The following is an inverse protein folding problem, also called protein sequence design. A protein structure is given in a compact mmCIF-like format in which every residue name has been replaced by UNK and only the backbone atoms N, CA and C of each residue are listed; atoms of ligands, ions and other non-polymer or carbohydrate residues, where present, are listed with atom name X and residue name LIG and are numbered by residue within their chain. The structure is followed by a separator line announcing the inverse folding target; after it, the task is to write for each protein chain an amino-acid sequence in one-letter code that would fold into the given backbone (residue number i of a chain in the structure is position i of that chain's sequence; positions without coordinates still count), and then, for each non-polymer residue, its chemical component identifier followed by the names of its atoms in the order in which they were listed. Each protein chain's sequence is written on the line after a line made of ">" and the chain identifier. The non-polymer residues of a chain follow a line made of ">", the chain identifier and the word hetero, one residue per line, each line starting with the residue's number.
data_IF_460442200488
#
_entry.id   IF_460442200488
#
_cell.length_a   1.000
_cell.length_b   1.000
_cell.length_c   1.000
_cell.angle_alpha   90.00
_cell.angle_beta   90.00
_cell.angle_gamma   90.00
#
_symmetry.space_group_name_H-M   'P 1'
#
loop_
_entity.id
_entity.type
_entity.pdbx_description
1 polymer ?
#
# COMPACT_ATOMS: atom_id res chain seq x y z
N UNK A 1 3.64 10.25 17.70
CA UNK A 1 3.33 9.30 17.55
C UNK A 1 3.75 8.10 17.77
N UNK A 2 3.40 6.77 18.20
CA UNK A 2 3.75 6.05 17.76
C UNK A 2 2.87 5.71 17.04
N UNK A 3 3.44 5.00 16.14
CA UNK A 3 2.49 4.28 14.62
C UNK A 3 2.30 3.29 15.23
N UNK A 4 0.95 2.62 15.03
CA UNK A 4 0.43 1.43 15.22
C UNK A 4 -0.84 0.89 14.44
N UNK A 5 -0.28 -0.45 14.41
CA UNK A 5 -0.68 -1.16 13.60
C UNK A 5 -2.45 -1.03 13.08
N UNK A 6 -3.58 -0.08 12.16
CA UNK A 6 -4.57 -0.15 12.09
C UNK A 6 -5.58 -0.83 12.37
N UNK A 7 -6.67 -0.90 13.15
CA UNK A 7 -7.77 -2.21 12.73
C UNK A 7 -8.42 -1.76 11.49
N UNK A 8 -8.52 -2.62 10.51
CA UNK A 8 -9.92 -2.70 9.65
C UNK A 8 -10.88 -1.53 10.14
N UNK A 9 -11.01 -0.60 9.03
CA UNK A 9 -12.32 -0.14 8.85
C UNK A 9 -12.89 -0.04 7.98
N UNK A 10 -14.69 -0.27 7.67
CA UNK A 10 -15.34 -0.81 6.76
C UNK A 10 -16.43 0.11 6.58
N UNK A 11 -16.65 0.53 5.60
CA UNK A 11 -18.03 1.62 5.18
C UNK A 11 -19.22 0.67 4.49
N UNK A 12 -20.72 0.72 4.77
CA UNK A 12 -21.14 0.03 4.10
C UNK A 12 -22.56 1.01 3.81
N UNK A 13 -23.50 1.08 2.98
CA UNK A 13 -24.62 1.75 3.10
C UNK A 13 -26.06 1.11 2.72
N UNK A 14 -26.66 1.44 3.20
CA UNK A 14 -28.18 1.05 2.59
C UNK A 14 -29.27 2.05 2.13
N UNK A 15 -29.77 2.44 1.31
CA UNK A 15 -29.84 3.83 0.47
C UNK A 15 -31.56 4.09 1.50
N UNK A 16 -32.38 3.04 1.48
CA UNK A 16 -33.55 2.90 1.72
C UNK A 16 -33.98 1.70 1.58
N UNK A 17 -34.47 1.01 3.27
CA UNK A 17 -35.56 -0.08 3.16
C UNK A 17 -36.87 0.72 3.42
N UNK A 18 -37.38 -0.30 2.56
CA UNK A 18 -39.07 0.23 2.52
C UNK A 18 -39.46 -1.30 3.24
N UNK A 19 -39.87 -1.30 4.39
CA UNK A 19 -40.46 -2.44 5.10
C UNK A 19 -41.95 -2.42 5.16
N UNK A 20 -42.53 -3.27 4.65
CA UNK A 20 -44.13 -3.18 4.33
C UNK A 20 -44.70 -3.73 5.50
N UNK A 21 -44.27 -4.56 6.73
CA UNK A 21 -44.96 -5.13 7.91
C UNK A 21 -45.12 -6.10 8.04
N UNK A 22 -45.18 -6.91 7.04
CA UNK A 22 -45.68 -7.93 6.19
C UNK A 22 -45.24 -9.49 6.72
N UNK A 23 -43.89 -9.08 6.02
CA UNK A 23 -42.81 -10.16 5.70
C UNK A 23 -41.49 -9.84 6.41
N UNK A 24 -40.81 -10.66 6.61
CA UNK A 24 -39.64 -10.76 6.70
C UNK A 24 -38.69 -10.28 5.55
N UNK A 25 -37.77 -9.09 5.84
CA UNK A 25 -37.19 -8.63 4.78
C UNK A 25 -35.59 -8.87 5.04
N UNK A 26 -35.38 -9.08 4.30
CA UNK A 26 -33.38 -9.43 4.13
C UNK A 26 -32.87 -8.48 3.26
N UNK A 27 -31.93 -7.47 3.42
CA UNK A 27 -31.17 -6.32 2.85
C UNK A 27 -29.41 -7.11 3.33
N UNK A 28 -29.12 -6.83 2.22
CA UNK A 28 -27.63 -6.81 1.81
C UNK A 28 -26.87 -5.48 1.94
N UNK A 29 -25.55 -5.76 2.43
CA UNK A 29 -24.75 -4.48 2.25
C UNK A 29 -23.24 -5.08 1.99
N UNK A 30 -23.06 -3.86 0.88
CA UNK A 30 -21.65 -4.26 0.54
C UNK A 30 -21.05 -3.57 1.25
N UNK A 31 -19.40 -4.36 1.34
CA UNK A 31 -18.36 -3.30 2.52
C UNK A 31 -17.38 -3.04 1.50
N UNK A 32 -16.93 -1.74 1.76
CA UNK A 32 -15.53 -1.43 1.06
C UNK A 32 -14.61 -1.14 2.56
N UNK A 33 -13.58 -1.99 2.39
CA UNK A 33 -12.44 -1.62 3.16
C UNK A 33 -11.74 -0.12 3.01
N UNK A 34 -11.75 0.72 4.06
CA UNK A 34 -11.17 1.94 4.03
C UNK A 34 -9.31 2.22 4.60
N UNK A 35 -9.09 0.77 4.71
CA UNK A 35 -7.82 0.83 5.61
C UNK A 35 -7.04 -0.09 4.45
N UNK A 36 -5.63 0.23 4.37
CA UNK A 36 -4.81 -1.03 3.36
C UNK A 36 -3.67 -1.43 4.12
N UNK A 37 -2.85 -2.57 4.47
CA UNK A 37 -1.88 -3.01 5.18
C UNK A 37 -0.47 -3.26 3.83
N UNK A 38 0.56 -2.71 4.28
CA UNK A 38 1.44 -2.78 3.07
C UNK A 38 2.54 -3.74 3.91
N UNK A 39 3.31 -4.37 3.25
CA UNK A 39 4.51 -5.33 3.99
C UNK A 39 5.56 -4.84 2.80
N UNK A 40 6.24 -4.23 3.20
CA UNK A 40 7.79 -3.85 2.23
C UNK A 40 9.06 -4.87 2.57
N UNK A 41 9.54 -5.08 1.70
CA UNK A 41 10.82 -6.13 1.83
C UNK A 41 12.02 -5.65 1.17
N UNK A 42 13.25 -4.94 1.90
CA UNK A 42 14.52 -4.37 0.85
C UNK A 42 15.27 -5.51 0.86
N UNK A 43 15.45 -6.51 -0.06
CA UNK A 43 16.30 -7.57 -0.48
C UNK A 43 17.50 -7.07 -1.50
N UNK A 44 18.77 -7.29 -0.18
CA UNK A 44 20.30 -6.95 -1.12
C UNK A 44 20.08 -7.68 -2.16
N UNK A 45 20.70 -7.59 -3.20
CA UNK A 45 21.19 -8.39 -4.67
C UNK A 45 22.49 -7.79 -4.64
N UNK A 46 23.20 -8.10 -4.68
CA UNK A 46 24.70 -7.98 -5.06
C UNK A 46 25.90 -8.04 -3.95
N UNK A 47 27.25 -7.62 -4.11
CA UNK A 47 28.35 -7.15 -3.21
C UNK A 47 27.91 -5.63 -2.34
N UNK A 48 28.78 -5.53 -1.43
CA UNK A 48 28.70 -4.29 -0.52
C UNK A 48 28.15 -4.83 0.57
N UNK A 49 28.01 -3.63 1.67
CA UNK A 49 27.42 -3.63 2.57
C UNK A 49 25.96 -2.85 2.63
N UNK A 50 24.96 -3.66 3.64
CA UNK A 50 23.58 -3.93 3.68
C UNK A 50 23.47 -2.50 4.00
N UNK A 51 22.15 -2.04 3.86
CA UNK A 51 21.71 -0.51 4.30
C UNK A 51 21.77 -1.20 5.94
N UNK A 52 21.99 0.27 6.62
CA UNK A 52 21.26 0.00 7.85
C UNK A 52 19.97 0.23 8.18
N UNK A 53 19.02 -0.23 8.71
CA UNK A 53 17.51 -0.58 8.96
C UNK A 53 17.57 0.80 10.00
N UNK A 54 18.02 1.60 11.06
CA UNK A 54 17.99 2.05 11.36
C UNK A 54 18.01 3.70 10.75
N UNK A 55 19.25 3.42 9.86
CA UNK A 55 19.07 4.79 8.80
C UNK A 55 18.33 4.50 7.97
N UNK A 56 17.20 3.95 7.37
CA UNK A 56 16.48 3.98 6.60
C UNK A 56 14.95 4.43 6.91
N UNK A 57 14.55 5.82 6.14
CA UNK A 57 12.96 6.04 6.39
C UNK A 57 12.34 5.79 5.48
N UNK A 58 11.16 4.71 5.84
CA UNK A 58 10.14 4.22 5.02
C UNK A 58 8.52 5.38 5.54
N UNK A 59 8.33 6.26 4.16
CA UNK A 59 7.23 6.94 4.09
C UNK A 59 6.75 6.44 2.96
N UNK A 60 4.58 6.77 3.23
CA UNK A 60 4.23 6.80 2.35
C UNK A 60 3.44 8.14 2.46
N UNK A 61 3.08 8.68 1.21
CA UNK A 61 2.67 10.31 1.39
C UNK A 61 1.35 10.18 0.28
N UNK A 62 0.03 10.80 1.21
CA UNK A 62 -1.17 10.47 0.33
C UNK A 62 -1.86 11.51 1.00
N UNK A 63 -2.85 12.00 0.13
CA UNK A 63 -4.23 13.21 0.73
C UNK A 63 -5.14 12.26 0.39
N UNK A 64 -5.34 11.05 1.57
CA UNK A 64 -6.59 10.00 1.75
C UNK A 64 -7.05 9.94 3.43
N UNK A 65 -6.67 11.06 3.96
CA UNK A 65 -7.19 10.88 5.66
C UNK A 65 -8.36 11.19 5.82
N UNK A 66 -9.36 12.03 4.80
CA UNK A 66 -10.40 12.64 5.06
C UNK A 66 -11.59 12.43 4.69
N UNK A 67 -12.44 11.93 5.14
CA UNK A 67 -13.99 11.24 4.13
C UNK A 67 -15.14 12.11 5.11
N UNK A 68 -16.31 12.70 4.31
CA UNK A 68 -17.21 12.42 4.78
C UNK A 68 -18.03 11.81 5.07
N UNK A 69 -19.45 11.49 5.71
CA UNK A 69 -20.09 10.35 5.93
C UNK A 69 -20.89 9.57 5.03
N UNK A 70 -20.76 9.63 3.51
CA UNK A 70 -20.57 8.78 2.62
C UNK A 70 -19.56 7.97 2.11
N UNK A 71 -18.31 8.20 3.01
CA UNK A 71 -17.40 7.92 2.60
C UNK A 71 -16.54 8.02 0.75
N UNK A 72 -17.11 9.78 0.79
CA UNK A 72 -16.07 10.43 -0.41
C UNK A 72 -15.30 10.76 0.68
N UNK A 73 -13.86 10.80 -0.43
CA UNK A 73 -12.78 11.10 0.31
C UNK A 73 -13.00 13.46 -0.26
N UNK A 74 -12.87 13.76 0.89
CA UNK A 74 -12.21 15.36 0.69
C UNK A 74 -10.82 15.84 0.52
N UNK A 75 -10.98 17.50 0.25
CA UNK A 75 -9.74 17.83 0.03
C UNK A 75 -9.17 17.60 1.87
N UNK A 76 -7.82 17.31 1.35
CA UNK A 76 -6.54 16.79 2.78
C UNK A 76 -5.45 17.43 2.57
N UNK A 77 -4.97 17.87 3.39
CA UNK A 77 -3.25 17.88 3.39
C UNK A 77 -2.86 16.48 3.07
N UNK A 78 -1.50 16.50 2.65
CA UNK A 78 -0.48 15.43 2.16
C UNK A 78 -0.34 14.78 4.05
N UNK A 79 -0.66 13.30 3.99
CA UNK A 79 -0.38 12.73 5.19
C UNK A 79 0.93 12.23 4.52
N UNK A 80 1.91 11.73 5.66
CA UNK A 80 2.97 10.87 6.16
C UNK A 80 3.01 9.46 6.73
N UNK A 81 2.77 8.45 6.27
CA UNK A 81 2.41 7.03 6.75
C UNK A 81 3.72 6.66 6.83
N UNK A 82 4.23 6.24 8.16
CA UNK A 82 5.08 5.69 8.46
C UNK A 82 4.56 4.29 9.25
N UNK A 83 5.92 3.19 8.97
CA UNK A 83 5.55 1.88 9.89
C UNK A 83 5.48 1.95 10.86
N UNK A 84 4.64 1.11 11.69
CA UNK A 84 4.05 0.30 12.65
C UNK A 84 5.39 -0.42 12.95
N UNK A 85 5.37 -1.69 12.18
CA UNK A 85 6.83 -2.15 12.63
C UNK A 85 7.84 -2.28 11.08
N UNK A 86 9.46 -2.21 11.78
CA UNK A 86 10.17 -2.19 10.97
C UNK A 86 10.95 -2.96 11.76
N UNK A 87 12.06 -4.30 11.12
CA UNK A 87 12.65 -5.02 11.73
C UNK A 87 13.97 -5.52 10.66
N UNK A 88 14.97 -6.17 11.15
CA UNK A 88 16.04 -6.63 9.83
C UNK A 88 15.56 -8.66 9.88
N UNK A 89 15.25 -8.86 8.98
CA UNK A 89 14.89 -10.62 8.94
C UNK A 89 15.92 -11.28 8.69
N UNK A 90 16.72 -11.70 9.09
CA UNK A 90 18.15 -12.59 8.50
C UNK A 90 17.38 -13.52 7.35
N UNK A 91 18.11 -13.49 5.98
CA UNK A 91 18.24 -14.08 4.54
C UNK A 91 16.93 -13.38 3.88
N UNK A 92 16.35 -12.79 4.19
CA UNK A 92 15.27 -12.01 3.85
C UNK A 92 15.37 -10.06 3.60
N UNK A 93 15.94 -9.52 4.36
CA UNK A 93 16.03 -8.38 4.23
C UNK A 93 15.60 -7.17 5.49
N UNK A 94 15.80 -5.88 5.08
CA UNK A 94 14.46 -5.05 6.00
C UNK A 94 13.08 -5.10 5.37
N UNK A 95 12.24 -5.83 6.60
CA UNK A 95 11.09 -5.56 6.53
C UNK A 95 10.04 -4.67 7.08
N UNK A 96 9.27 -3.54 6.49
CA UNK A 96 8.92 -2.73 6.67
C UNK A 96 6.80 -2.90 6.65
N UNK A 97 6.68 -2.90 8.03
CA UNK A 97 4.71 -3.17 7.74
C UNK A 97 4.33 -1.49 7.95
N UNK A 98 3.19 -1.28 6.79
CA UNK A 98 2.89 0.10 7.30
C UNK A 98 1.58 -0.32 6.94
N UNK A 99 0.74 0.77 7.47
CA UNK A 99 -1.25 1.27 6.58
C UNK A 99 -1.27 2.40 6.30
N UNK A 100 -2.22 2.18 4.88
CA UNK A 100 -2.56 3.85 4.94
C UNK A 100 -4.30 3.57 4.76
N UNK A 101 -5.02 4.81 4.64
CA UNK A 101 -6.49 4.76 4.26
C UNK A 101 -6.46 4.56 2.72
N UNK A 102 -7.88 4.39 2.35
CA UNK A 102 -8.39 3.79 1.16
C UNK A 102 -7.70 4.29 -0.01
N UNK A 103 -7.06 3.26 -0.99
CA UNK A 103 -6.24 4.31 -2.00
C UNK A 103 -7.47 4.21 -2.87
N UNK A 104 -7.22 5.59 -4.11
CA UNK A 104 -7.68 6.40 -4.98
C UNK A 104 -7.13 5.88 -5.86
N UNK A 105 -7.70 5.48 -6.96
CA UNK A 105 -7.10 5.14 -9.06
C UNK A 105 -6.71 6.78 -8.84
N UNK A 106 -7.22 7.97 -8.94
CA UNK A 106 -6.95 9.12 -9.26
C UNK A 106 -6.01 10.15 -8.36
N UNK A 107 -5.73 9.63 -7.59
CA UNK A 107 -4.68 9.84 -6.49
C UNK A 107 -3.26 9.57 -6.11
N UNK A 108 -2.69 10.31 -6.10
CA UNK A 108 -0.83 10.16 -6.47
C UNK A 108 -0.46 9.49 -5.01
N UNK A 109 -0.34 8.99 -4.70
CA UNK A 109 0.33 7.57 -3.32
C UNK A 109 1.79 7.64 -3.67
N UNK A 110 2.62 8.30 -3.12
CA UNK A 110 4.09 7.76 -3.32
C UNK A 110 4.69 7.25 -2.22
N UNK A 111 5.22 6.00 -1.96
CA UNK A 111 6.66 5.67 -1.42
C UNK A 111 7.53 5.84 -1.68
N UNK A 112 8.25 6.34 -0.58
CA UNK A 112 9.59 7.10 -0.44
C UNK A 112 10.81 6.07 0.17
N UNK A 113 11.81 5.90 0.50
CA UNK A 113 12.61 5.64 1.24
C UNK A 113 13.58 6.27 0.98
N UNK A 114 14.22 6.99 1.79
CA UNK A 114 15.20 8.30 2.73
C UNK A 114 15.95 7.65 3.86
N UNK A 115 17.22 7.92 3.20
CA UNK A 115 18.47 7.83 4.30
C UNK A 115 18.42 8.74 5.22
N UNK A 116 18.31 8.47 6.54
CA UNK A 116 18.48 9.72 7.53
C UNK A 116 19.61 10.14 8.02
N UNK A 117 20.53 9.60 7.64
CA UNK A 117 21.79 10.38 7.94
C UNK A 117 22.38 11.29 7.34
N UNK A 118 22.27 11.46 5.66
CA UNK A 118 22.15 12.83 4.70
C UNK A 118 21.09 13.13 3.94
N UNK A 119 20.01 12.57 4.29
CA UNK A 119 18.60 13.24 3.83
C UNK A 119 18.13 13.13 2.62
N UNK A 120 18.96 11.71 1.79
CA UNK A 120 19.18 11.31 0.20
C UNK A 120 17.43 10.80 0.29
N UNK A 121 17.17 10.36 -1.07
CA UNK A 121 16.22 10.01 -1.43
C UNK A 121 16.88 8.42 -2.18
N UNK A 122 16.48 7.71 -1.61
CA UNK A 122 17.13 6.20 -2.70
C UNK A 122 16.24 5.96 -3.13
N UNK A 123 15.04 5.69 -2.79
CA UNK A 123 13.32 5.22 -3.71
C UNK A 123 12.35 6.30 -3.93
N UNK A 124 11.50 6.38 -4.91
CA UNK A 124 10.40 6.65 -4.91
C UNK A 124 9.54 6.05 -5.68
N UNK A 125 8.57 5.56 -5.55
CA UNK A 125 7.66 4.62 -6.04
C UNK A 125 6.26 5.41 -5.87
N UNK A 126 5.34 5.54 -7.48
CA UNK A 126 4.04 5.83 -7.10
C UNK A 126 3.14 4.62 -7.28
N UNK A 127 2.33 4.32 -5.99
CA UNK A 127 1.84 3.13 -5.73
C UNK A 127 1.01 2.67 -6.62
N UNK A 128 0.13 3.55 -7.00
CA UNK A 128 -1.46 3.16 -7.46
C UNK A 128 -0.77 2.62 -8.52
N UNK A 129 -0.52 3.28 -9.55
CA UNK A 129 -0.11 2.31 -11.41
C UNK A 129 0.73 1.36 -11.16
N UNK A 130 1.24 1.13 -9.89
CA UNK A 130 2.67 0.18 -9.73
C UNK A 130 1.52 -0.97 -9.28
N UNK A 131 0.88 -0.47 -8.13
CA UNK A 131 -0.11 -1.66 -8.01
C UNK A 131 -1.33 -2.68 -9.07
N UNK A 132 -1.58 -1.54 -9.91
CA UNK A 132 -2.51 -1.45 -10.71
C UNK A 132 -1.90 -3.17 -12.00
N UNK A 133 -0.64 -3.08 -11.91
CA UNK A 133 0.47 -4.27 -12.57
C UNK A 133 -0.23 -5.28 -12.66
N UNK A 134 -0.33 -5.48 -11.16
CA UNK A 134 -1.13 -6.95 -10.66
C UNK A 134 -3.33 -7.14 -11.03
N UNK A 135 -3.41 -6.16 -11.69
CA UNK A 135 -4.82 -6.42 -12.15
C UNK A 135 -4.41 -7.20 -13.63
N UNK A 136 -4.57 -8.30 -13.19
CA UNK A 136 -4.64 -9.23 -14.74
C UNK A 136 -6.02 -8.67 -15.42
N UNK A 137 -5.24 -8.78 -16.97
CA UNK A 137 -6.25 -8.78 -18.33
C UNK A 137 -7.29 -9.29 -18.06
N UNK A 138 -7.57 -10.51 -17.37
CA UNK A 138 -8.64 -11.48 -17.13
C UNK A 138 -10.08 -10.81 -16.65
N UNK A 139 -9.45 -9.84 -15.44
CA UNK A 139 -10.27 -9.62 -14.24
C UNK A 139 -11.08 -8.06 -15.10
N UNK A 140 -11.40 -7.82 -15.71
CA UNK A 140 -12.41 -6.78 -16.53
C UNK A 140 -13.26 -6.02 -15.62
N UNK A 141 -12.84 -5.86 -14.45
CA UNK A 141 -12.99 -4.74 -13.52
C UNK A 141 -13.08 -3.38 -13.31
N UNK A 142 -13.13 -2.28 -13.12
CA UNK A 142 -12.55 -1.18 -12.77
C UNK A 142 -11.57 -0.94 -11.84
N UNK A 143 -10.37 -0.07 -12.48
CA UNK A 143 -9.35 -0.21 -11.47
C UNK A 143 -9.55 0.47 -9.82
N UNK A 144 -10.36 1.38 -9.72
CA UNK A 144 -11.04 1.47 -8.23
C UNK A 144 -11.74 0.33 -7.57
N UNK A 145 -12.37 -0.10 -8.40
CA UNK A 145 -13.37 -1.81 -7.86
C UNK A 145 -12.03 -2.79 -7.34
N UNK A 146 -11.11 -3.28 -8.73
CA UNK A 146 -9.60 -3.63 -8.04
C UNK A 146 -9.35 -3.53 -6.67
N UNK A 147 -8.78 -1.92 -6.73
CA UNK A 147 -8.13 -1.86 -5.08
C UNK A 147 -9.14 -1.29 -4.02
N UNK A 148 -10.69 -1.53 -4.23
CA UNK A 148 -11.32 -1.71 -3.27
C UNK A 148 -11.40 -3.06 -2.75
N UNK A 149 -10.98 -4.46 -3.20
CA UNK A 149 -11.22 -5.28 -3.69
C UNK A 149 -9.86 -5.69 -2.54
N UNK A 150 -8.84 -5.12 -2.94
CA UNK A 150 -7.58 -5.26 -2.65
C UNK A 150 -7.36 -4.49 -1.46
N UNK A 151 -6.52 -5.24 -0.65
CA UNK A 151 -5.99 -4.36 0.81
C UNK A 151 -4.82 -4.54 1.59
N UNK A 152 -4.67 -5.85 1.44
CA UNK A 152 -3.07 -6.19 1.53
C UNK A 152 -1.90 -6.54 0.44
N UNK A 153 -1.11 -5.80 0.42
CA UNK A 153 -0.07 -5.96 -0.43
C UNK A 153 1.35 -6.54 0.41
N UNK A 154 2.30 -7.12 -0.44
CA UNK A 154 3.35 -7.27 -0.04
C UNK A 154 4.56 -7.42 -1.46
N UNK A 155 5.46 -6.44 -1.45
CA UNK A 155 6.06 -6.14 -2.26
C UNK A 155 7.80 -6.30 -1.94
N UNK A 156 8.77 -7.06 -2.46
CA UNK A 156 9.97 -6.81 -2.53
C UNK A 156 10.66 -6.24 -3.67
N UNK A 157 11.17 -4.98 -2.78
CA UNK A 157 12.51 -4.32 -3.43
C UNK A 157 14.14 -5.06 -3.59
N UNK A 158 14.74 -5.09 -4.93
CA UNK A 158 15.72 -5.86 -4.53
C UNK A 158 17.05 -4.82 -5.01
N UNK A 159 17.56 -4.00 -4.34
CA UNK A 159 18.71 -3.59 -4.23
C UNK A 159 20.14 -3.64 -4.48
N UNK A 160 20.75 -3.09 -5.44
CA UNK A 160 22.38 -3.41 -5.09
C UNK A 160 23.07 -2.34 -3.91
N UNK A 161 23.70 -2.88 -3.31
CA UNK A 161 24.32 -1.86 -1.84
C UNK A 161 25.50 -0.83 -2.68
N UNK A 162 26.19 -1.17 -4.18
CA UNK A 162 27.25 -0.48 -4.26
C UNK A 162 26.93 0.68 -5.22
N UNK A 163 25.81 0.72 -5.48
CA UNK A 163 25.36 1.67 -6.63
C UNK A 163 23.59 2.13 -6.14
N UNK A 164 23.24 1.60 -4.99
CA UNK A 164 22.14 2.05 -4.11
C UNK A 164 21.33 2.68 -5.36
N UNK A 165 20.98 1.16 -6.18
CA UNK A 165 19.72 1.73 -7.15
C UNK A 165 19.29 -0.09 -7.40
N UNK A 166 17.46 0.28 -7.76
CA UNK A 166 16.70 -1.25 -7.56
C UNK A 166 16.98 -1.55 -8.71
N UNK A 167 16.68 -2.91 -8.45
CA UNK A 167 17.79 -3.76 -9.70
C UNK A 167 16.62 -4.49 -10.47
N UNK A 168 15.09 -4.76 -9.25
CA UNK A 168 14.05 -5.50 -9.72
C UNK A 168 13.16 -5.08 -8.48
N UNK A 169 11.83 -5.65 -8.82
CA UNK A 169 10.59 -5.67 -8.01
C UNK A 169 9.76 -6.98 -8.26
N UNK A 170 9.47 -7.51 -7.21
CA UNK A 170 8.82 -8.36 -7.14
C UNK A 170 7.12 -7.83 -5.84
N UNK A 171 6.00 -8.23 -6.58
CA UNK A 171 4.82 -8.02 -6.22
C UNK A 171 4.00 -9.18 -5.45
N UNK A 172 3.56 -9.33 -4.72
CA UNK A 172 2.79 -10.59 -4.05
C UNK A 172 1.67 -9.99 -3.77
N UNK A 173 0.55 -10.33 -4.52
CA UNK A 173 -0.85 -10.13 -4.16
C UNK A 173 -1.76 -11.42 -4.28
N UNK A 174 -2.50 -11.80 -3.29
CA UNK A 174 -3.30 -13.04 -3.17
C UNK A 174 -2.41 -14.36 -3.98
N UNK A 175 -1.20 -14.70 -3.61
CA UNK A 175 -0.26 -15.47 -4.14
C UNK A 175 -0.32 -15.19 -5.33
N UNK A 176 -0.43 -14.51 -6.43
CA UNK A 176 0.15 -14.07 -8.04
C UNK A 176 1.44 -12.99 -7.64
N UNK A 177 2.43 -13.23 -8.31
CA UNK A 177 3.53 -12.91 -8.00
C UNK A 177 3.62 -12.26 -9.87
N UNK A 178 4.10 -11.30 -9.74
CA UNK A 178 4.88 -10.33 -10.71
C UNK A 178 6.30 -9.42 -10.61
N UNK A 179 7.15 -9.73 -11.44
CA UNK A 179 8.54 -9.55 -11.02
C UNK A 179 8.52 -8.45 -12.72
N UNK A 180 9.10 -7.29 -11.91
CA UNK A 180 9.64 -6.18 -12.74
C UNK A 180 11.19 -5.74 -12.60
N UNK A 181 11.54 -5.65 -13.86
CA UNK A 181 13.01 -5.31 -13.91
C UNK A 181 12.89 -4.03 -14.00
N UNK A 182 14.35 -3.86 -13.91
CA UNK A 182 14.79 -2.44 -13.85
C UNK A 182 14.41 -1.01 -15.07
N UNK A 183 14.04 -1.79 -15.97
CA UNK A 183 13.39 -1.14 -17.32
C UNK A 183 12.25 -0.49 -17.41
N UNK A 184 11.34 -1.31 -15.85
CA UNK A 184 9.96 -1.21 -16.58
C UNK A 184 9.72 -0.37 -15.00
N UNK A 185 10.67 0.19 -14.37
CA UNK A 185 10.70 1.38 -12.66
C UNK A 185 10.59 2.46 -13.11
#
# INVERSE_FOLDING_TARGET
>A
MHNKALDPIWYGEVKAVNFTGKQEQTETVSLIKNTNKFRFILQKSGPGEELDMNDCLFEIHADNGYYDWKNNLLNDDVISYQPYHLEKVEDVGIVAEMNTMRLLEHKKVYLTLTRKSDGKELMKVDLIPYLLLTKMEGHNIPAQEYLDRQSEYAIVFFYNPEFLNFLSTKIVINGWTIWLKGEDL
#
